data_IF_565488859767
#
_entry.id   IF_565488859767
#
_cell.length_a   1.000
_cell.length_b   1.000
_cell.length_c   1.000
_cell.angle_alpha   90.00
_cell.angle_beta   90.00
_cell.angle_gamma   90.00
#
_symmetry.space_group_name_H-M   'P 1'
#
loop_
_entity.id
_entity.type
_entity.pdbx_description
1 polymer ?
#
# COMPACT_ATOMS: atom_id res chain seq x y z
N UNK A 1 21.11 56.48 5.07
CA UNK A 1 20.25 56.88 4.37
C UNK A 1 19.08 55.27 4.72
N UNK A 2 18.37 55.06 5.97
CA UNK A 2 17.79 53.68 5.89
C UNK A 2 16.32 53.92 5.42
N UNK A 3 16.24 53.22 4.32
CA UNK A 3 14.71 53.32 3.39
C UNK A 3 13.67 52.25 4.43
N UNK A 4 12.83 52.68 5.24
CA UNK A 4 12.19 52.53 6.02
C UNK A 4 10.82 51.40 4.67
N UNK A 5 10.52 50.11 4.36
CA UNK A 5 9.70 49.65 3.87
C UNK A 5 8.47 50.07 4.86
N UNK A 6 7.96 50.54 3.80
CA UNK A 6 5.86 51.16 3.97
C UNK A 6 5.00 49.80 4.64
N UNK A 7 4.22 50.57 5.62
CA UNK A 7 3.03 48.73 5.66
C UNK A 7 2.73 48.74 4.61
N UNK A 8 2.44 49.30 3.83
CA UNK A 8 1.54 48.74 2.43
C UNK A 8 2.45 47.87 1.63
N UNK A 9 4.03 47.83 1.29
CA UNK A 9 4.44 46.82 0.69
C UNK A 9 4.96 45.96 2.01
N UNK A 10 5.03 45.93 3.28
CA UNK A 10 4.47 44.50 3.95
C UNK A 10 3.57 44.29 4.14
N UNK A 11 2.35 44.31 3.52
CA UNK A 11 1.01 43.57 3.19
C UNK A 11 1.25 43.11 1.53
N UNK A 12 2.27 43.07 0.62
CA UNK A 12 2.23 42.68 -0.54
C UNK A 12 3.28 41.23 -0.32
N UNK A 13 3.92 41.35 0.24
CA UNK A 13 4.57 40.41 0.74
C UNK A 13 3.66 38.81 0.98
N UNK A 14 3.95 38.07 -0.17
CA UNK A 14 3.67 37.02 -0.29
C UNK A 14 3.43 36.00 0.89
N UNK A 15 2.33 35.88 1.39
CA UNK A 15 2.41 36.00 3.06
C UNK A 15 2.19 34.11 2.71
N UNK A 16 3.36 33.30 3.94
CA UNK A 16 2.78 31.75 2.71
C UNK A 16 2.33 30.92 3.87
N UNK A 17 1.00 31.17 3.18
CA UNK A 17 -0.31 30.42 4.12
C UNK A 17 -0.05 28.94 4.37
N UNK A 18 -0.13 28.52 6.05
CA UNK A 18 0.05 27.38 5.92
C UNK A 18 -1.07 26.48 5.99
N UNK A 19 -1.33 25.81 5.13
CA UNK A 19 -2.37 24.51 4.93
C UNK A 19 -2.49 23.94 5.76
N UNK A 20 -3.82 23.82 6.30
CA UNK A 20 -3.88 22.89 8.00
C UNK A 20 -4.64 21.56 7.68
N UNK A 21 -4.52 20.82 8.44
CA UNK A 21 -5.39 19.52 7.90
C UNK A 21 -6.90 20.19 8.55
N UNK A 22 -7.75 18.77 8.18
CA UNK A 22 -8.76 19.01 8.15
C UNK A 22 -9.41 17.81 8.37
N UNK A 23 -11.02 17.78 8.78
CA UNK A 23 -11.74 16.37 9.94
C UNK A 23 -12.47 16.27 8.46
N UNK A 24 -12.45 14.77 7.79
CA UNK A 24 -13.39 13.65 6.85
C UNK A 24 -14.98 13.65 7.89
N UNK A 25 -16.08 14.02 7.11
CA UNK A 25 -17.31 13.62 8.39
C UNK A 25 -17.57 12.42 8.87
N UNK A 26 -18.27 11.73 9.69
CA UNK A 26 -18.60 10.98 10.36
C UNK A 26 -18.86 9.78 9.23
N UNK A 27 -19.87 10.24 8.18
CA UNK A 27 -20.31 9.42 7.05
C UNK A 27 -19.32 8.78 6.22
N UNK A 28 -18.23 9.29 6.24
CA UNK A 28 -17.04 9.14 5.20
C UNK A 28 -16.49 7.93 5.98
N UNK A 29 -15.93 7.73 6.96
CA UNK A 29 -15.69 6.98 7.58
C UNK A 29 -16.33 6.15 8.02
N UNK A 30 -17.73 5.93 8.46
CA UNK A 30 -18.67 4.95 8.12
C UNK A 30 -18.80 4.15 7.36
N UNK A 31 -18.69 4.67 5.87
CA UNK A 31 -18.70 4.16 4.31
C UNK A 31 -17.26 2.97 4.37
N UNK A 32 -16.31 3.76 4.49
CA UNK A 32 -15.01 3.17 4.55
C UNK A 32 -15.19 2.19 5.49
N UNK A 33 -15.03 1.90 6.39
CA UNK A 33 -15.40 0.73 7.97
C UNK A 33 -16.37 -0.36 6.71
N UNK A 34 -17.34 -0.11 6.50
CA UNK A 34 -18.63 -1.08 5.71
C UNK A 34 -17.68 -1.81 4.75
N UNK A 35 -17.23 -0.53 3.93
CA UNK A 35 -16.49 -1.57 2.07
C UNK A 35 -15.32 -1.97 2.84
N UNK A 36 -14.12 -1.61 3.82
CA UNK A 36 -13.45 -2.77 4.58
C UNK A 36 -14.42 -4.14 4.96
N UNK A 37 -15.15 -4.17 5.57
CA UNK A 37 -15.70 -4.86 6.52
C UNK A 37 -16.38 -6.32 5.33
N UNK A 38 -16.70 -5.80 3.97
CA UNK A 38 -17.12 -6.24 3.32
C UNK A 38 -15.92 -7.06 2.36
N UNK A 39 -15.00 -6.38 2.04
CA UNK A 39 -13.89 -6.33 1.10
C UNK A 39 -13.47 -7.29 2.37
N UNK A 40 -13.04 -7.49 3.45
CA UNK A 40 -12.04 -8.60 4.36
C UNK A 40 -12.96 -9.83 4.56
N UNK A 41 -14.30 -9.78 4.33
CA UNK A 41 -15.15 -10.51 3.96
C UNK A 41 -15.05 -11.63 2.48
N UNK A 42 -15.36 -11.31 2.03
CA UNK A 42 -14.39 -11.41 0.68
C UNK A 42 -13.32 -11.81 0.37
N UNK A 43 -12.30 -11.32 0.84
CA UNK A 43 -10.91 -12.02 0.87
C UNK A 43 -10.75 -12.90 1.59
N UNK A 44 -11.62 -13.01 2.60
CA UNK A 44 -11.18 -14.29 3.65
C UNK A 44 -11.85 -15.33 2.33
N UNK A 45 -13.14 -15.13 2.11
CA UNK A 45 -14.06 -16.39 1.09
C UNK A 45 -12.97 -16.81 0.03
N UNK A 46 -11.97 -15.67 -0.83
CA UNK A 46 -11.46 -15.89 -1.50
C UNK A 46 -10.08 -17.07 -1.25
N UNK A 47 -9.47 -17.15 -0.16
CA UNK A 47 -8.19 -17.45 0.49
C UNK A 47 -8.83 -18.52 1.42
N UNK A 48 -10.30 -18.83 1.29
CA UNK A 48 -10.56 -19.89 2.30
C UNK A 48 -9.84 -21.24 2.11
N UNK A 49 -9.55 -21.82 0.68
CA UNK A 49 -9.44 -23.01 0.62
C UNK A 49 -8.09 -23.30 -0.62
N UNK A 50 -7.59 -21.96 -0.85
CA UNK A 50 -6.47 -21.13 -1.84
C UNK A 50 -6.62 -22.08 -3.38
N UNK A 51 -8.02 -22.12 -3.74
CA UNK A 51 -8.54 -22.55 -5.00
C UNK A 51 -8.05 -21.97 -6.09
N UNK A 52 -8.65 -20.00 -5.65
CA UNK A 52 -8.37 -19.54 -6.80
C UNK A 52 -7.14 -18.65 -6.87
N UNK A 53 -6.11 -18.86 -5.81
CA UNK A 53 -4.74 -18.80 -5.78
C UNK A 53 -3.58 -19.71 -6.21
N UNK A 54 -3.94 -20.99 -6.49
CA UNK A 54 -3.63 -21.81 -6.97
C UNK A 54 -3.97 -22.00 -8.03
N UNK A 55 -5.14 -21.57 -9.15
CA UNK A 55 -5.92 -21.30 -10.01
C UNK A 55 -4.81 -20.56 -10.89
N UNK A 56 -4.23 -19.25 -10.52
CA UNK A 56 -3.94 -18.17 -11.01
C UNK A 56 -2.23 -18.32 -11.14
N UNK A 57 -1.69 -18.91 -10.38
CA UNK A 57 -0.39 -18.86 -10.30
C UNK A 57 -0.02 -20.24 -10.70
N UNK A 58 -0.72 -21.15 -11.03
CA UNK A 58 -0.86 -22.61 -11.94
C UNK A 58 -0.50 -22.50 -13.64
N UNK A 59 -0.62 -21.28 -14.19
CA UNK A 59 -0.40 -20.09 -14.74
C UNK A 59 1.29 -20.08 -15.19
N UNK A 60 1.45 -19.68 -14.17
CA UNK A 60 2.99 -19.11 -14.13
C UNK A 60 3.59 -20.44 -13.76
N UNK A 61 3.39 -21.39 -13.20
CA UNK A 61 4.38 -22.29 -13.06
C UNK A 61 5.02 -23.66 -13.80
N UNK A 62 5.72 -23.78 -14.44
CA UNK A 62 6.28 -25.70 -15.04
C UNK A 62 5.93 -26.57 -14.47
N UNK A 63 5.19 -27.60 -14.41
CA UNK A 63 5.28 -28.81 -13.86
C UNK A 63 6.29 -29.31 -14.44
N UNK A 64 6.91 -29.61 -15.86
CA UNK A 64 7.75 -30.25 -16.13
C UNK A 64 9.38 -30.18 -15.66
N UNK A 65 9.46 -29.29 -15.61
CA UNK A 65 10.81 -28.70 -14.43
C UNK A 65 10.64 -28.07 -13.03
N UNK A 66 9.45 -28.21 -12.67
CA UNK A 66 9.59 -28.40 -11.21
C UNK A 66 10.00 -26.74 -10.36
N UNK A 67 9.64 -25.68 -11.36
CA UNK A 67 9.95 -24.36 -10.77
C UNK A 67 8.98 -22.98 -11.42
N UNK A 68 9.68 -22.11 -11.45
CA UNK A 68 8.57 -20.73 -12.25
C UNK A 68 9.47 -20.05 -12.85
N UNK A 69 9.60 -20.91 -14.27
CA UNK A 69 10.10 -19.75 -15.27
C UNK A 69 10.45 -18.21 -15.00
N UNK A 70 9.50 -17.68 -14.59
CA UNK A 70 10.01 -16.26 -14.16
C UNK A 70 10.47 -15.84 -13.37
N UNK A 71 10.59 -16.59 -12.42
CA UNK A 71 10.92 -16.30 -10.44
C UNK A 71 12.56 -15.41 -10.50
N UNK A 72 13.51 -15.47 -11.63
CA UNK A 72 14.75 -15.12 -11.53
C UNK A 72 14.61 -14.22 -13.07
N UNK A 73 13.87 -13.89 -13.26
CA UNK A 73 13.69 -12.84 -14.97
C UNK A 73 14.21 -11.18 -14.74
N UNK A 74 14.93 -11.10 -15.10
CA UNK A 74 16.09 -9.64 -14.99
C UNK A 74 15.07 -8.71 -15.32
N UNK A 75 14.08 -8.94 -16.36
CA UNK A 75 13.62 -7.65 -16.82
C UNK A 75 11.80 -7.54 -15.77
N UNK A 76 11.46 -8.68 -15.82
CA UNK A 76 10.43 -8.41 -14.12
C UNK A 76 10.94 -7.79 -13.14
N UNK A 77 12.33 -8.44 -12.30
CA UNK A 77 12.68 -7.41 -11.86
C UNK A 77 13.26 -6.37 -11.64
N UNK A 78 13.28 -5.68 -12.76
CA UNK A 78 13.84 -4.47 -12.85
C UNK A 78 12.76 -3.24 -12.84
N UNK A 79 11.70 -3.58 -14.01
CA UNK A 79 10.26 -2.91 -13.76
C UNK A 79 9.70 -3.22 -12.62
N UNK A 80 8.95 -4.73 -12.36
CA UNK A 80 8.19 -4.79 -10.85
C UNK A 80 8.92 -4.32 -9.81
N UNK A 81 9.85 -5.24 -9.93
CA UNK A 81 10.76 -5.01 -8.34
C UNK A 81 11.46 -4.02 -8.14
N UNK A 82 12.12 -3.00 -8.71
CA UNK A 82 12.78 -2.05 -8.87
C UNK A 82 12.40 -0.53 -8.94
N UNK A 83 11.80 -0.61 -10.12
CA UNK A 83 11.64 0.54 -10.90
C UNK A 83 9.95 1.22 -10.05
N UNK A 84 8.85 0.52 -10.63
CA UNK A 84 7.91 0.47 -9.98
C UNK A 84 7.40 0.87 -8.42
N UNK A 85 8.81 0.18 -7.39
CA UNK A 85 8.47 0.44 -5.97
C UNK A 85 9.94 1.63 -5.77
N UNK A 86 10.64 2.36 -6.71
CA UNK A 86 11.30 3.67 -6.40
C UNK A 86 10.27 4.56 -6.71
N UNK A 87 9.56 4.82 -7.94
CA UNK A 87 8.81 5.29 -8.09
C UNK A 87 7.73 5.94 -6.91
N UNK A 88 6.96 4.82 -6.76
CA UNK A 88 6.00 5.40 -5.17
C UNK A 88 6.94 5.98 -3.75
N UNK A 89 8.27 5.31 -3.81
CA UNK A 89 9.07 5.95 -2.87
C UNK A 89 9.27 7.22 -3.18
N UNK A 90 9.96 7.51 -4.40
CA UNK A 90 10.12 9.39 -4.92
C UNK A 90 8.81 9.71 -4.84
N UNK A 91 7.66 9.53 -5.18
CA UNK A 91 6.96 10.19 -4.67
C UNK A 91 6.52 11.01 -3.54
N UNK A 92 6.54 9.52 -2.50
CA UNK A 92 6.55 9.97 -1.09
C UNK A 92 7.37 11.06 -0.38
N UNK A 93 8.59 10.77 -0.72
CA UNK A 93 9.65 11.83 -1.16
C UNK A 93 9.31 12.93 -0.89
N UNK A 94 9.13 13.17 -2.08
CA UNK A 94 8.51 14.22 -2.89
C UNK A 94 7.83 15.08 -2.35
N UNK A 95 6.52 14.33 -1.60
CA UNK A 95 5.07 14.86 -1.24
C UNK A 95 5.57 15.50 -0.14
N UNK A 96 6.68 14.89 0.85
CA UNK A 96 7.35 15.05 2.56
C UNK A 96 8.27 15.79 2.01
N UNK A 97 8.91 16.00 1.04
CA UNK A 97 10.02 17.76 1.31
C UNK A 97 9.25 18.45 0.69
N UNK A 98 8.28 18.39 -0.65
CA UNK A 98 7.74 19.43 -1.11
C UNK A 98 6.60 20.02 0.10
N UNK A 99 5.88 19.07 0.53
CA UNK A 99 4.95 19.66 1.72
C UNK A 99 5.63 20.37 2.52
N UNK A 100 6.96 20.00 2.95
CA UNK A 100 7.40 20.41 4.38
C UNK A 100 7.91 21.76 3.79
N UNK A 101 8.24 22.55 2.60
CA UNK A 101 8.99 23.44 2.12
C UNK A 101 7.60 24.49 1.91
N UNK A 102 6.68 24.03 1.47
CA UNK A 102 5.42 25.06 1.40
C UNK A 102 4.97 24.68 2.48
N UNK A 103 4.78 24.24 3.76
CA UNK A 103 4.21 24.07 5.34
C UNK A 103 2.73 23.95 4.62
N UNK A 104 2.74 22.97 3.98
CA UNK A 104 1.57 21.97 3.70
C UNK A 104 1.39 20.35 4.55
N UNK A 105 0.75 20.98 5.52
CA UNK A 105 0.45 19.77 6.58
C UNK A 105 -0.36 18.51 6.03
N UNK A 106 -1.09 18.51 4.90
CA UNK A 106 -1.61 17.71 4.29
C UNK A 106 -1.04 16.96 3.85
N UNK A 107 -0.15 17.48 2.62
CA UNK A 107 1.07 16.86 1.95
C UNK A 107 2.13 15.71 2.77
N UNK A 108 2.41 16.68 3.98
CA UNK A 108 3.21 16.07 4.88
C UNK A 108 2.46 14.46 5.18
N UNK A 109 1.46 15.11 6.26
CA UNK A 109 0.99 13.82 6.63
C UNK A 109 0.16 13.29 5.43
N UNK A 110 -0.03 13.15 4.07
CA UNK A 110 -0.50 11.76 3.18
C UNK A 110 1.45 11.45 2.95
N UNK A 111 2.52 11.91 2.98
CA UNK A 111 3.44 11.03 2.94
C UNK A 111 3.71 10.39 4.11
N UNK A 112 3.63 10.95 4.89
CA UNK A 112 3.48 9.93 6.13
C UNK A 112 2.51 8.32 6.31
N UNK A 113 1.23 8.95 6.03
CA UNK A 113 0.61 7.51 5.32
C UNK A 113 1.08 6.81 4.57
N UNK A 114 1.47 6.58 3.04
CA UNK A 114 2.48 6.83 2.19
C UNK A 114 3.27 5.42 2.89
N UNK A 115 4.16 6.41 3.83
CA UNK A 115 5.24 5.16 4.66
C UNK A 115 4.65 4.15 5.83
N UNK A 116 3.32 4.69 6.23
CA UNK A 116 3.11 3.94 6.99
C UNK A 116 2.54 2.59 6.53
N UNK A 117 1.77 2.72 5.46
CA UNK A 117 0.54 1.85 4.60
C UNK A 117 2.19 0.70 4.55
N UNK A 118 2.61 0.56 4.14
CA UNK A 118 4.18 0.21 3.38
C UNK A 118 4.77 -0.51 4.90
N UNK A 119 4.50 0.35 5.72
CA UNK A 119 5.28 -0.08 7.16
C UNK A 119 4.31 -1.16 7.76
N UNK A 120 2.93 -1.13 7.71
CA UNK A 120 2.39 -1.82 8.39
C UNK A 120 2.41 -3.19 7.60
N UNK A 121 2.51 -3.13 6.11
CA UNK A 121 2.34 -4.59 5.99
C UNK A 121 4.12 -5.22 5.77
N UNK A 122 5.07 -4.57 5.94
CA UNK A 122 6.37 -4.59 6.01
C UNK A 122 6.12 -5.60 7.33
N UNK A 123 5.70 -4.93 8.79
CA UNK A 123 5.70 -5.62 10.24
C UNK A 123 4.83 -7.04 9.74
N UNK A 124 3.45 -6.84 9.69
CA UNK A 124 2.77 -7.95 8.93
C UNK A 124 3.22 -9.42 8.76
N UNK A 125 4.21 -8.80 7.61
CA UNK A 125 4.89 -9.98 7.01
C UNK A 125 6.13 -10.67 7.59
N UNK A 126 6.68 -9.25 8.20
CA UNK A 126 7.73 -10.12 9.39
C UNK A 126 7.30 -11.52 10.66
N UNK A 127 6.07 -11.27 10.77
CA UNK A 127 5.38 -11.89 11.58
C UNK A 127 4.78 -13.21 11.11
N UNK A 128 4.62 -13.63 9.81
CA UNK A 128 3.82 -14.23 9.08
C UNK A 128 4.61 -15.86 9.18
N UNK A 129 4.14 -16.65 9.16
CA UNK A 129 4.39 -17.87 9.47
C UNK A 129 3.79 -18.66 7.73
N UNK A 130 3.10 -18.04 6.67
CA UNK A 130 2.80 -18.39 5.40
C UNK A 130 4.19 -18.51 4.89
N UNK A 131 4.62 -19.39 3.75
CA UNK A 131 5.50 -19.53 3.30
C UNK A 131 4.72 -19.34 1.74
N UNK A 132 5.82 -19.04 0.56
CA UNK A 132 5.68 -18.49 -0.88
C UNK A 132 5.37 -19.40 -1.29
N UNK A 133 4.61 -19.24 -2.65
CA UNK A 133 4.58 -20.37 -3.71
C UNK A 133 5.47 -20.99 -3.92
N UNK A 134 6.98 -20.44 -4.33
CA UNK A 134 8.06 -20.99 -4.34
C UNK A 134 9.02 -21.80 -3.87
N UNK A 135 8.10 -22.46 -2.77
CA UNK A 135 8.85 -22.47 -1.15
C UNK A 135 7.91 -24.10 -1.09
N UNK A 136 6.63 -23.63 -1.20
CA UNK A 136 5.40 -25.03 -1.17
C UNK A 136 5.93 -26.50 -2.02
N UNK A 137 5.77 -27.36 -1.10
CA UNK A 137 6.01 -28.47 -2.30
C UNK A 137 5.13 -28.66 -2.66
N UNK A 138 3.84 -27.70 -3.31
CA UNK A 138 3.59 -28.52 -4.45
C UNK A 138 3.85 -27.42 -5.66
N UNK A 139 4.80 -26.59 -5.61
CA UNK A 139 5.48 -25.84 -6.58
C UNK A 139 6.93 -26.32 -6.57
N UNK A 140 7.29 -27.44 -5.91
CA UNK A 140 8.92 -27.80 -5.86
C UNK A 140 9.64 -27.28 -4.81
N UNK A 141 9.20 -27.03 -3.65
CA UNK A 141 9.71 -26.68 -2.57
C UNK A 141 9.48 -27.72 -1.59
N UNK A 142 9.63 -27.27 -0.14
CA UNK A 142 9.74 -28.18 1.01
C UNK A 142 7.98 -27.88 1.85
N UNK A 143 7.94 -26.74 2.09
CA UNK A 143 7.02 -25.96 2.86
C UNK A 143 5.27 -26.62 2.88
N UNK A 144 4.90 -26.70 3.73
CA UNK A 144 3.40 -27.44 3.76
C UNK A 144 2.36 -25.91 3.36
N UNK A 145 1.32 -25.88 2.49
CA UNK A 145 0.58 -24.71 2.32
C UNK A 145 -0.83 -25.03 3.23
N UNK A 146 -1.33 -23.89 3.84
CA UNK A 146 -2.49 -24.15 5.02
C UNK A 146 -3.04 -22.62 4.41
N UNK A 147 -4.72 -22.85 5.03
CA UNK A 147 -5.26 -21.80 4.55
C UNK A 147 -5.38 -20.55 5.52
N UNK A 148 -5.30 -19.38 5.09
CA UNK A 148 -4.54 -18.49 5.54
C UNK A 148 -4.62 -18.11 7.33
N UNK A 149 -6.02 -18.57 7.91
CA UNK A 149 -6.56 -18.40 8.69
C UNK A 149 -6.68 -19.67 9.53
N UNK A 150 -5.99 -20.37 9.07
CA UNK A 150 -5.69 -22.21 9.49
C UNK A 150 -4.56 -22.21 10.91
N UNK A 151 -5.03 -23.19 11.48
CA UNK A 151 -3.76 -23.64 12.41
C UNK A 151 -2.43 -23.28 11.65
N UNK A 152 -1.54 -23.65 12.53
CA UNK A 152 -0.20 -22.76 11.82
C UNK A 152 0.37 -24.61 11.54
N UNK A 153 0.98 -25.12 10.48
CA UNK A 153 1.32 -26.89 10.64
C UNK A 153 3.03 -26.60 10.89
N UNK A 154 3.41 -28.04 11.76
CA UNK A 154 5.17 -28.08 12.12
C UNK A 154 6.26 -27.26 11.07
N UNK A 155 5.57 -27.77 9.58
CA UNK A 155 6.17 -27.51 8.47
C UNK A 155 5.69 -26.33 7.73
N UNK A 156 5.65 -25.52 8.26
CA UNK A 156 5.11 -24.10 7.54
C UNK A 156 6.17 -23.50 6.61
N UNK A 157 7.19 -24.22 7.19
CA UNK A 157 8.38 -23.35 6.27
C UNK A 157 9.30 -22.04 6.49
N UNK A 158 9.75 -21.45 5.55
CA UNK A 158 10.38 -20.04 6.27
C UNK A 158 9.16 -18.85 6.24
N UNK A 159 8.14 -19.05 6.26
CA UNK A 159 7.30 -17.96 6.63
C UNK A 159 7.85 -16.21 5.81
N UNK A 160 6.96 -15.42 6.68
CA UNK A 160 7.18 -13.84 5.66
C UNK A 160 6.37 -14.04 4.08
N UNK A 161 5.98 -14.51 3.83
CA UNK A 161 4.91 -14.37 2.40
C UNK A 161 3.65 -13.44 2.61
N UNK A 162 3.08 -13.70 3.71
CA UNK A 162 1.81 -13.04 3.76
C UNK A 162 1.75 -11.75 4.91
N UNK A 163 1.30 -10.62 4.44
CA UNK A 163 0.86 -10.17 3.12
C UNK A 163 1.94 -9.78 1.80
N UNK A 164 1.35 -9.63 1.01
CA UNK A 164 2.21 -9.20 -0.31
C UNK A 164 3.06 -7.59 0.35
N UNK A 165 4.43 -7.81 0.59
CA UNK A 165 5.62 -6.74 0.51
C UNK A 165 5.45 -5.63 -0.35
N UNK A 166 5.42 -6.27 -1.83
CA UNK A 166 6.31 -5.37 -2.93
C UNK A 166 4.98 -4.54 -3.29
N UNK A 167 3.42 -5.93 -3.79
CA UNK A 167 2.47 -4.93 -3.80
C UNK A 167 1.89 -3.83 -2.89
N UNK A 168 2.16 -3.53 -1.47
CA UNK A 168 2.19 -2.36 -0.38
C UNK A 168 2.76 -1.16 -1.03
N UNK A 169 4.20 -1.20 -1.88
CA UNK A 169 4.67 -0.31 -2.09
C UNK A 169 3.76 0.49 -3.41
N UNK A 170 2.73 -0.21 -3.93
CA UNK A 170 2.43 0.40 -5.07
C UNK A 170 0.80 0.99 -4.24
N UNK A 171 -0.13 -0.01 -3.70
CA UNK A 171 -1.08 0.60 -2.44
C UNK A 171 -0.69 2.41 -1.57
N UNK A 172 0.16 1.90 -1.30
CA UNK A 172 0.83 3.41 -0.59
C UNK A 172 0.64 4.32 -1.09
N UNK A 173 0.17 4.61 -2.63
CA UNK A 173 0.14 5.75 -3.19
C UNK A 173 -1.22 6.33 -2.74
N UNK A 174 -2.28 5.33 -2.85
CA UNK A 174 -3.93 5.68 -1.83
C UNK A 174 -3.64 6.71 -0.93
N UNK A 175 -2.74 6.97 -0.14
CA UNK A 175 -2.29 8.01 0.71
C UNK A 175 -2.57 9.50 0.50
N UNK A 176 -2.29 9.42 -0.73
CA UNK A 176 -2.46 11.13 -1.11
C UNK A 176 -4.11 11.76 -1.03
N UNK A 177 -4.88 10.51 -1.41
CA UNK A 177 -6.11 10.86 -1.37
C UNK A 177 -6.66 12.14 -0.07
N UNK A 178 -5.89 11.75 0.93
CA UNK A 178 -5.96 12.64 1.89
C UNK A 178 -5.41 13.86 1.70
N UNK A 179 -4.33 14.51 0.89
CA UNK A 179 -3.92 15.54 0.53
C UNK A 179 -4.70 16.34 -0.54
N UNK A 180 -5.96 16.00 -1.17
CA UNK A 180 -6.49 16.61 -2.10
C UNK A 180 -8.10 16.25 -1.88
N UNK A 181 -8.79 15.44 -1.15
CA UNK A 181 -9.91 15.25 -0.95
C UNK A 181 -10.89 16.72 -0.75
N UNK A 182 -10.38 17.81 -0.26
CA UNK A 182 -11.00 18.75 0.73
C UNK A 182 -10.99 19.81 -1.01
N UNK A 183 -10.18 19.78 -1.64
CA UNK A 183 -9.73 20.63 -2.71
C UNK A 183 -10.43 20.04 -4.27
N UNK A 184 -10.07 18.72 -4.51
CA UNK A 184 -9.73 17.98 -5.96
C UNK A 184 -10.26 17.00 -5.66
N UNK A 185 -11.70 16.62 -4.81
CA UNK A 185 -11.94 14.72 -4.70
C UNK A 185 -11.81 14.09 -5.79
N UNK A 186 -12.17 14.64 -6.93
CA UNK A 186 -11.87 13.83 -8.44
C UNK A 186 -10.38 13.20 -8.04
N UNK A 187 -9.63 14.64 -8.16
CA UNK A 187 -8.15 14.13 -8.38
C UNK A 187 -7.59 13.17 -6.99
N UNK A 188 -8.09 13.24 -6.07
CA UNK A 188 -8.34 12.38 -4.46
C UNK A 188 -8.19 11.20 -5.46
N UNK A 189 -9.37 10.62 -5.47
CA UNK A 189 -10.30 9.41 -5.78
C UNK A 189 -8.96 8.82 -7.06
N UNK A 190 -8.59 9.43 -8.08
CA UNK A 190 -7.18 9.11 -9.02
C UNK A 190 -6.07 8.77 -8.42
N UNK A 191 -5.75 9.19 -7.41
CA UNK A 191 -5.09 8.16 -6.46
C UNK A 191 -4.82 7.59 -5.69
N UNK A 192 -6.63 6.62 -5.33
CA UNK A 192 -7.01 5.71 -5.04
C UNK A 192 -6.62 4.68 -5.90
N UNK A 193 -7.30 5.41 -7.21
CA UNK A 193 -6.88 3.79 -8.32
C UNK A 193 -5.74 3.82 -8.54
N UNK A 194 -4.98 4.96 -8.84
CA UNK A 194 -3.95 4.53 -9.15
C UNK A 194 -2.69 3.61 -7.88
N UNK A 195 -3.11 3.95 -6.91
CA UNK A 195 -2.75 3.02 -5.89
C UNK A 195 -3.19 1.51 -5.89
N UNK A 196 -3.98 1.55 -6.41
CA UNK A 196 -4.95 0.36 -6.86
C UNK A 196 -4.29 -1.09 -7.77
N UNK A 197 -4.37 0.09 -9.07
CA UNK A 197 -3.29 -0.26 -10.16
C UNK A 197 -2.26 -0.65 -10.02
N UNK A 198 -1.59 0.29 -9.61
CA UNK A 198 0.10 -0.24 -9.21
C UNK A 198 0.36 -1.28 -8.15
N UNK A 199 -0.13 -1.31 -7.34
CA UNK A 199 -0.71 -2.27 -5.93
C UNK A 199 -0.59 -3.15 -6.93
N UNK A 200 -1.84 -3.66 -7.41
CA UNK A 200 -2.29 -5.29 -8.13
C UNK A 200 -1.11 -5.54 -9.37
N UNK A 201 -0.51 -4.40 -10.17
CA UNK A 201 0.63 -4.97 -11.28
C UNK A 201 1.79 -5.86 -10.24
N UNK A 202 2.16 -4.81 -9.16
CA UNK A 202 2.74 -5.12 -8.57
C UNK A 202 2.88 -6.52 -8.12
N UNK A 203 2.08 -6.71 -7.63
CA UNK A 203 1.62 -8.31 -7.03
C UNK A 203 1.58 -8.87 -7.58
N UNK A 204 0.72 -8.56 -9.40
CA UNK A 204 0.81 -9.60 -10.18
C UNK A 204 1.99 -9.65 -10.70
N UNK A 205 2.98 -9.07 -10.76
CA UNK A 205 4.19 -9.77 -11.18
C UNK A 205 5.25 -10.39 -10.34
N UNK A 206 4.79 -10.61 -8.75
CA UNK A 206 5.15 -11.52 -7.85
C UNK A 206 4.82 -12.70 -8.07
N UNK A 207 3.55 -12.93 -8.51
CA UNK A 207 2.51 -14.04 -8.63
C UNK A 207 3.16 -14.83 -9.81
N UNK A 208 3.11 -14.08 -10.79
CA UNK A 208 3.83 -14.96 -12.03
C UNK A 208 5.56 -15.06 -11.27
N UNK A 209 6.30 -14.58 -10.32
CA UNK A 209 7.58 -15.15 -10.01
C UNK A 209 7.17 -16.38 -8.78
N UNK A 210 5.66 -16.53 -8.71
CA UNK A 210 6.13 -17.46 -7.04
C UNK A 210 5.90 -17.02 -5.91
N UNK A 211 6.45 -15.84 -6.26
CA UNK A 211 7.17 -14.95 -4.66
C UNK A 211 5.35 -14.88 -4.11
N UNK A 212 4.78 -14.72 -4.17
CA UNK A 212 3.18 -14.06 -3.39
C UNK A 212 1.62 -14.71 -4.21
N UNK A 213 1.32 -15.19 -3.74
CA UNK A 213 -0.16 -15.77 -3.98
C UNK A 213 -1.20 -14.22 -4.27
N UNK A 214 -1.98 -14.45 -5.21
CA UNK A 214 -3.00 -13.57 -5.63
C UNK A 214 -3.93 -12.74 -4.03
N UNK A 215 -4.34 -13.45 -3.08
CA UNK A 215 -4.76 -12.99 -1.86
C UNK A 215 -3.81 -12.23 -1.18
N UNK A 216 -2.75 -13.07 -1.27
CA UNK A 216 -1.70 -11.92 -0.11
C UNK A 216 -1.76 -10.65 -0.69
N UNK A 217 -1.38 -10.18 -2.15
CA UNK A 217 -1.47 -8.55 -2.32
C UNK A 217 -3.08 -8.12 -1.99
N UNK A 218 -4.36 -8.79 -2.06
CA UNK A 218 -5.26 -8.24 -2.28
C UNK A 218 -5.55 -8.02 -0.48
N UNK A 219 -4.80 -8.73 0.45
CA UNK A 219 -5.23 -8.22 1.82
C UNK A 219 -3.77 -7.17 2.18
N UNK A 220 -2.83 -7.12 1.43
CA UNK A 220 -1.91 -5.81 1.54
C UNK A 220 -2.42 -4.63 1.18
N UNK A 221 -3.27 -4.36 0.01
CA UNK A 221 -3.85 -3.33 -0.04
C UNK A 221 -4.73 -2.93 1.07
N UNK A 222 -5.59 -3.83 1.28
CA UNK A 222 -6.47 -3.75 2.36
C UNK A 222 -5.71 -2.78 3.51
N UNK A 223 -4.56 -3.62 4.21
CA UNK A 223 -3.90 -3.00 5.14
C UNK A 223 -3.53 -2.12 4.93
N UNK A 224 -2.98 -1.78 3.50
CA UNK A 224 -2.94 -0.15 3.49
C UNK A 224 -3.87 0.89 3.61
N UNK A 225 -4.77 0.51 3.02
CA UNK A 225 -6.04 1.24 2.84
C UNK A 225 -6.56 1.70 4.34
N UNK A 226 -6.54 0.58 5.27
CA UNK A 226 -7.39 0.31 6.49
C UNK A 226 -6.70 1.67 7.37
N UNK A 227 -4.93 0.93 7.42
CA UNK A 227 -4.38 1.82 7.90
C UNK A 227 -4.11 3.26 8.05
N UNK A 228 -4.38 3.83 6.51
CA UNK A 228 -4.22 5.24 6.06
C UNK A 228 -5.60 6.03 6.55
N UNK A 229 -7.06 5.07 6.61
CA UNK A 229 -8.01 5.74 7.10
C UNK A 229 -7.81 5.88 8.81
N UNK A 230 -7.54 4.88 9.30
CA UNK A 230 -7.19 4.81 10.67
C UNK A 230 -6.42 5.99 11.06
N UNK A 231 -5.14 6.36 10.73
CA UNK A 231 -4.33 7.24 10.96
C UNK A 231 -4.75 8.43 10.85
N UNK A 232 -5.00 8.50 9.60
CA UNK A 232 -6.07 10.07 9.39
C UNK A 232 -6.88 10.43 10.27
N UNK A 233 -7.76 9.45 10.23
CA UNK A 233 -9.22 9.85 11.66
C UNK A 233 -8.19 10.57 12.89
N UNK A 234 -7.41 9.11 13.51
CA UNK A 234 -6.70 10.07 14.53
C UNK A 234 -5.95 11.10 14.15
N UNK A 235 -5.31 11.42 13.34
CA UNK A 235 -4.50 12.68 13.40
C UNK A 235 -5.24 13.70 13.31
N UNK A 236 -6.36 13.92 12.61
CA UNK A 236 -7.34 14.84 12.00
C UNK A 236 -7.98 15.00 12.77
N UNK A 237 -8.44 14.31 13.74
CA UNK A 237 -8.90 14.60 15.44
C UNK A 237 -8.37 15.12 15.93
N UNK A 238 -7.01 15.16 16.21
CA UNK A 238 -6.23 15.75 17.32
C UNK A 238 -5.29 17.32 17.11
N UNK A 239 -5.36 17.32 15.35
CA UNK A 239 -4.33 18.06 15.14
C UNK A 239 -5.22 19.54 14.48
N UNK A 240 -6.49 18.84 13.34
CA UNK A 240 -7.73 19.58 13.06
C UNK A 240 -8.29 20.51 14.21
N UNK A 241 -7.62 22.13 14.44
CA UNK A 241 -8.39 22.62 14.49
C UNK A 241 -9.47 23.63 13.88
N UNK A 242 -10.68 23.50 14.77
CA UNK A 242 -11.74 23.73 14.28
C UNK A 242 -11.39 25.29 14.39
#
# INVERSE_FOLDING_TARGET
>A
MTHAVSPSELSKLPTNKTKRLYRLPARFYGYQLFVLIVLALLFTWLSRDESLDRWITGFWYDAATHHFPLQQNPLLDLLNHRLAKYVAIALAVIALVYGTYRRNARLVTAALLMGLGALVVGALKSMSHHSCPWDLVEYGGKAVSYPLFSAIPADSGPGRCFPGGHASSGFMVMGLFFAFWRERPRLAWTFVALGVVMGLLMGFGQVMRGAHFFSHNLWAGWWVWFSQVLVYGLVSAWFAKE
#
